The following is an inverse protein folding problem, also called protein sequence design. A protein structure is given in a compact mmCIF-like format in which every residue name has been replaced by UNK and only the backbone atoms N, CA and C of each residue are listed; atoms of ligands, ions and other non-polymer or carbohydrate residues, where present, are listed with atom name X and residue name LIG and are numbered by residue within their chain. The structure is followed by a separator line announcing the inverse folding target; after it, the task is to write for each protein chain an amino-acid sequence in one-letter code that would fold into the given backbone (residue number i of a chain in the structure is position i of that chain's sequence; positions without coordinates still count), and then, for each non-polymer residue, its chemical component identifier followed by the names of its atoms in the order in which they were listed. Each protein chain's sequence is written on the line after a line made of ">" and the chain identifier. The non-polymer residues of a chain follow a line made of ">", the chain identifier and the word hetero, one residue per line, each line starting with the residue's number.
data_IF_698286323512
#
_entry.id   IF_698286323512
#
_cell.length_a   1.000
_cell.length_b   1.000
_cell.length_c   1.000
_cell.angle_alpha   90.00
_cell.angle_beta   90.00
_cell.angle_gamma   90.00
#
_symmetry.space_group_name_H-M   'P 1'
#
loop_
_entity.id
_entity.type
_entity.pdbx_description
1 polymer ?
#
# COMPACT_ATOMS: atom_id res chain seq x y z
N UNK A 1 -12.64 -8.30 30.50
CA UNK A 1 -11.77 -7.29 29.84
C UNK A 1 -10.38 -7.80 28.77
N UNK A 2 -10.85 -7.46 27.49
CA UNK A 2 -9.62 -7.62 26.98
C UNK A 2 -8.67 -6.29 26.66
N UNK A 3 -8.35 -6.24 28.20
CA UNK A 3 -6.99 -5.63 28.27
C UNK A 3 -6.06 -5.39 26.68
N UNK A 4 -6.09 -3.59 26.07
CA UNK A 4 -5.64 -3.45 25.15
C UNK A 4 -4.70 -4.14 24.07
N UNK A 5 -6.13 -4.87 22.89
CA UNK A 5 -5.68 -5.27 21.79
C UNK A 5 -5.01 -3.97 20.64
N UNK A 6 -3.38 -3.92 20.99
CA UNK A 6 -2.87 -3.71 19.71
C UNK A 6 -2.48 -1.94 19.59
N UNK A 7 -1.34 -1.39 19.82
CA UNK A 7 -1.23 -0.24 19.77
C UNK A 7 -1.69 0.37 17.94
N UNK A 8 -2.58 1.33 17.75
CA UNK A 8 -2.83 0.89 16.19
C UNK A 8 -1.38 1.93 15.46
N UNK A 9 -0.47 1.06 15.01
CA UNK A 9 0.56 1.16 14.07
C UNK A 9 0.09 2.68 13.46
N UNK A 10 1.41 3.88 13.78
CA UNK A 10 1.48 4.79 13.06
C UNK A 10 1.45 4.71 11.50
N UNK A 11 0.92 5.19 10.54
CA UNK A 11 0.99 5.29 8.79
C UNK A 11 2.18 4.70 8.42
N UNK A 12 3.24 5.59 9.25
CA UNK A 12 4.83 5.27 8.53
C UNK A 12 5.12 4.17 9.55
N UNK A 13 4.86 3.41 10.85
CA UNK A 13 4.85 2.45 11.02
C UNK A 13 4.29 1.23 9.94
N UNK A 14 2.97 1.29 9.47
CA UNK A 14 2.40 0.38 8.48
C UNK A 14 2.84 0.73 7.27
N UNK A 15 3.66 1.70 6.96
CA UNK A 15 4.43 1.72 5.63
C UNK A 15 5.75 1.19 5.93
N UNK A 16 6.20 1.30 6.76
CA UNK A 16 7.73 0.28 7.02
C UNK A 16 7.48 -1.12 7.29
N UNK A 17 6.43 -1.66 7.94
CA UNK A 17 5.67 -2.73 8.40
C UNK A 17 5.36 -3.39 6.76
N UNK A 18 4.73 -2.98 6.25
CA UNK A 18 4.27 -3.26 4.72
C UNK A 18 4.86 -2.91 3.42
N UNK A 19 6.22 -2.62 3.77
CA UNK A 19 7.11 -2.94 3.11
C UNK A 19 7.54 -3.14 1.21
N UNK A 20 7.16 -1.57 1.35
CA UNK A 20 7.42 -0.76 -0.10
C UNK A 20 7.17 -2.12 -1.58
N UNK A 21 6.42 -2.62 -1.06
CA UNK A 21 5.64 -3.00 -2.62
C UNK A 21 3.95 -4.25 -1.88
N UNK A 22 2.98 -3.48 -2.30
CA UNK A 22 1.91 -4.30 -1.93
C UNK A 22 1.24 -5.29 -3.05
N UNK A 23 1.36 -6.31 -2.71
CA UNK A 23 1.01 -7.69 -3.85
C UNK A 23 -0.72 -6.93 -4.12
N UNK A 24 -0.55 -5.77 -3.89
CA UNK A 24 -2.19 -5.00 -4.80
C UNK A 24 -1.72 -5.05 -6.22
N UNK A 25 -2.57 -5.34 -6.81
CA UNK A 25 -2.73 -5.37 -8.26
C UNK A 25 -2.63 -3.92 -8.95
N UNK A 26 -2.71 -3.08 -9.80
CA UNK A 26 -2.88 -2.32 -10.00
C UNK A 26 -2.73 -2.13 -11.62
N UNK A 27 -3.64 -1.28 -11.92
CA UNK A 27 -4.24 -0.74 -13.52
C UNK A 27 -3.60 1.13 -13.76
N UNK A 28 -3.85 1.59 -12.36
CA UNK A 28 -3.55 2.98 -12.40
C UNK A 28 -2.81 3.20 -10.70
N UNK A 29 -2.39 4.32 -10.86
CA UNK A 29 -1.87 4.98 -9.31
C UNK A 29 -3.10 4.97 -8.53
N UNK A 30 -4.24 5.19 -8.76
CA UNK A 30 -5.48 5.22 -8.05
C UNK A 30 -5.89 4.35 -7.15
N UNK A 31 -5.99 3.10 -8.09
CA UNK A 31 -6.18 1.48 -7.69
C UNK A 31 -5.29 1.53 -6.19
N UNK A 32 -3.92 1.76 -6.41
CA UNK A 32 -3.08 1.61 -5.04
C UNK A 32 -3.57 2.04 -3.96
N UNK A 33 -3.53 3.87 -3.91
CA UNK A 33 -4.10 4.65 -2.57
C UNK A 33 -5.93 4.12 -2.27
N UNK A 34 -6.68 3.33 -3.32
CA UNK A 34 -8.10 3.78 -2.97
C UNK A 34 -8.16 2.22 -2.26
N UNK A 35 -7.09 1.10 -2.53
CA UNK A 35 -6.83 -0.68 -2.13
C UNK A 35 -6.27 -0.21 -0.99
N UNK A 36 -5.72 0.52 -0.63
CA UNK A 36 -5.07 0.77 0.68
C UNK A 36 -5.13 1.67 1.69
N UNK A 37 -5.99 1.01 2.47
CA UNK A 37 -7.13 2.02 3.68
C UNK A 37 -6.19 3.01 4.78
N UNK A 38 -4.42 2.90 4.57
CA UNK A 38 -3.85 4.22 5.01
C UNK A 38 -3.01 5.25 3.98
N UNK A 39 -3.68 4.40 2.90
CA UNK A 39 -2.70 5.43 1.53
C UNK A 39 -3.62 6.77 1.15
N UNK A 40 -2.48 8.01 0.68
CA UNK A 40 -3.52 9.01 0.37
C UNK A 40 -2.95 9.00 -1.70
N UNK A 41 -3.59 10.07 -2.16
CA UNK A 41 -2.80 10.71 -3.68
C UNK A 41 -1.63 10.48 -3.25
N UNK A 42 -0.66 9.96 -4.22
CA UNK A 42 0.73 10.85 -4.14
C UNK A 42 2.09 9.44 -2.95
N UNK A 43 1.14 8.36 -2.28
CA UNK A 43 1.99 7.81 -1.30
C UNK A 43 2.35 6.34 -2.03
N UNK A 44 1.67 5.92 -3.07
CA UNK A 44 2.01 4.84 -3.79
C UNK A 44 1.45 4.85 -5.45
N UNK A 45 2.72 4.32 -6.32
CA UNK A 45 2.67 4.18 -7.71
C UNK A 45 2.12 2.81 -8.42
N UNK A 46 1.37 2.65 -8.94
CA UNK A 46 1.44 1.88 -9.99
C UNK A 46 2.92 1.64 -10.69
N UNK A 47 3.57 0.74 -10.31
CA UNK A 47 4.53 0.16 -11.62
C UNK A 47 4.35 -1.04 -12.27
N UNK A 48 4.16 -1.01 -13.56
CA UNK A 48 4.14 -2.05 -14.29
C UNK A 48 5.38 -2.49 -14.27
N UNK A 49 5.40 -4.38 -14.36
CA UNK A 49 6.85 -4.50 -14.83
C UNK A 49 6.34 -5.03 -16.24
N UNK A 50 7.82 -5.33 -16.58
CA UNK A 50 8.13 -5.38 -18.36
C UNK A 50 7.62 -6.75 -18.49
N UNK A 51 6.59 -6.39 -19.34
CA UNK A 51 5.70 -7.54 -19.73
C UNK A 51 4.77 -8.26 -19.03
N UNK A 52 3.85 -7.28 -17.93
CA UNK A 52 2.78 -7.88 -17.43
C UNK A 52 1.66 -7.11 -17.50
N UNK A 53 0.53 -7.08 -17.70
CA UNK A 53 -0.53 -6.77 -18.33
C UNK A 53 -1.37 -5.96 -17.09
N UNK A 54 -0.33 -5.99 -15.44
CA UNK A 54 -0.74 -5.28 -14.48
C UNK A 54 0.64 -4.72 -13.81
N UNK A 55 0.20 -3.74 -13.36
CA UNK A 55 1.49 -2.80 -12.08
C UNK A 55 1.15 -3.98 -10.77
N UNK A 56 2.20 -3.29 -10.43
CA UNK A 56 2.16 -3.24 -8.58
C UNK A 56 2.50 -2.31 -7.72
N UNK A 57 1.81 -1.97 -6.97
CA UNK A 57 1.44 -0.80 -6.25
C UNK A 57 2.94 -0.93 -4.78
N UNK A 58 3.49 0.13 -5.41
CA UNK A 58 5.03 0.46 -4.56
C UNK A 58 5.01 1.69 -4.23
N UNK A 59 5.25 1.78 -3.26
CA UNK A 59 5.29 3.71 -2.15
C UNK A 59 6.39 4.43 -2.55
N UNK A 60 6.04 5.51 -3.26
CA UNK A 60 6.65 6.44 -3.27
C UNK A 60 7.73 7.34 -2.00
#
# INVERSE_FOLDING_TARGET
>A
MLKNLGKKLTKEQQKSINGGYTNIFCNTHRDCWESIHYAFPGDFSCVKRYGSFYGTCVPN
#
